data_IF_396118190276
#
_entry.id   IF_396118190276
#
_cell.length_a   1.000
_cell.length_b   1.000
_cell.length_c   1.000
_cell.angle_alpha   90.00
_cell.angle_beta   90.00
_cell.angle_gamma   90.00
#
_symmetry.space_group_name_H-M   'P 1'
#
loop_
_entity.id
_entity.type
_entity.pdbx_description
1 polymer ?
#
# COMPACT_ATOMS: atom_id res chain seq x y z
N UNK A 1 -24.54 -4.00 8.71
CA UNK A 1 -24.35 -2.79 7.68
C UNK A 1 -22.68 -3.02 7.33
N UNK A 2 -21.96 -3.54 8.60
CA UNK A 2 -19.92 -3.78 7.98
C UNK A 2 -19.64 -4.51 6.95
N UNK A 3 -20.45 -5.61 7.20
CA UNK A 3 -20.04 -6.91 5.92
C UNK A 3 -19.74 -6.46 4.63
N UNK A 4 -20.41 -5.66 3.92
CA UNK A 4 -19.92 -4.89 2.76
C UNK A 4 -18.87 -4.91 2.12
N UNK A 5 -17.83 -4.23 3.05
CA UNK A 5 -16.92 -3.99 3.23
C UNK A 5 -15.55 -4.57 3.88
N UNK A 6 -16.18 -5.36 4.80
CA UNK A 6 -15.27 -6.22 5.32
C UNK A 6 -14.43 -7.04 4.46
N UNK A 7 -15.53 -8.03 4.26
CA UNK A 7 -15.29 -9.39 3.23
C UNK A 7 -14.48 -8.62 2.16
N UNK A 8 -14.60 -7.87 1.38
CA UNK A 8 -13.91 -7.30 0.38
C UNK A 8 -12.39 -6.68 1.00
N UNK A 9 -12.09 -6.39 2.22
CA UNK A 9 -10.92 -6.06 2.90
C UNK A 9 -10.39 -7.21 2.94
N UNK A 10 -10.94 -8.33 3.81
CA UNK A 10 -10.14 -9.55 3.86
C UNK A 10 -9.80 -10.19 2.78
N UNK A 11 -10.33 -10.41 1.77
CA UNK A 11 -9.78 -10.76 0.01
C UNK A 11 -8.66 -9.97 0.43
N UNK A 12 -8.77 -8.93 0.19
CA UNK A 12 -7.09 -8.14 -0.59
C UNK A 12 -6.23 -8.12 0.66
N UNK A 13 -6.99 -8.57 1.94
CA UNK A 13 -5.62 -8.68 2.95
C UNK A 13 -4.99 -10.27 2.45
N UNK A 14 -5.64 -11.26 1.84
CA UNK A 14 -4.99 -12.58 1.36
C UNK A 14 -3.67 -12.48 0.37
N UNK A 15 -4.68 -11.32 -0.66
CA UNK A 15 -3.52 -11.28 -1.53
C UNK A 15 -2.98 -10.63 -1.67
N UNK A 16 -2.63 -9.79 -0.91
CA UNK A 16 -1.37 -8.56 -0.41
C UNK A 16 -0.35 -9.57 0.07
N UNK A 17 -0.86 -10.29 1.12
CA UNK A 17 0.22 -11.14 1.76
C UNK A 17 -0.30 -12.85 2.07
N UNK A 18 -0.03 -13.27 1.06
CA UNK A 18 -0.26 -14.48 0.93
C UNK A 18 0.53 -15.26 1.90
N UNK A 19 0.02 -16.16 2.42
CA UNK A 19 1.17 -17.24 3.24
C UNK A 19 1.78 -17.60 2.40
N UNK A 20 2.15 -18.37 1.02
CA UNK A 20 3.32 -18.75 0.25
C UNK A 20 3.38 -17.89 -0.78
N UNK A 21 4.62 -16.95 -1.14
CA UNK A 21 4.70 -15.97 -2.06
C UNK A 21 5.94 -16.29 -2.58
N UNK A 22 5.97 -16.60 -3.82
CA UNK A 22 7.27 -17.11 -5.05
C UNK A 22 7.66 -15.91 -5.93
N UNK A 23 8.60 -15.60 -5.40
CA UNK A 23 9.38 -14.56 -6.41
C UNK A 23 9.71 -15.21 -7.80
N UNK A 24 9.01 -14.33 -8.99
CA UNK A 24 9.41 -14.68 -10.27
C UNK A 24 10.08 -13.23 -10.75
N UNK A 25 10.29 -13.44 -11.71
CA UNK A 25 11.20 -12.31 -12.32
C UNK A 25 10.27 -11.02 -12.76
N UNK A 26 8.75 -11.24 -12.94
CA UNK A 26 7.92 -10.01 -12.93
C UNK A 26 7.34 -9.93 -11.46
N UNK A 27 7.52 -10.77 -10.74
CA UNK A 27 7.35 -9.49 -8.86
C UNK A 27 8.19 -10.07 -8.46
N UNK A 28 8.96 -9.39 -8.09
CA UNK A 28 10.11 -9.88 -6.94
C UNK A 28 10.08 -8.85 -5.64
N UNK A 29 8.80 -8.52 -5.26
CA UNK A 29 8.66 -7.82 -4.19
C UNK A 29 8.43 -9.05 -3.39
N UNK A 30 9.07 -9.11 -2.10
CA UNK A 30 9.54 -10.32 -1.21
C UNK A 30 8.28 -10.06 -0.13
N UNK A 31 8.05 -11.49 0.59
CA UNK A 31 6.94 -11.53 1.75
C UNK A 31 7.16 -10.64 2.59
N UNK A 32 9.06 -10.74 2.77
CA UNK A 32 9.21 -9.80 3.97
C UNK A 32 9.31 -8.25 3.68
N UNK A 33 9.39 -8.12 2.67
CA UNK A 33 9.72 -6.27 2.17
C UNK A 33 7.95 -5.77 1.94
N UNK A 34 7.19 -6.55 1.95
CA UNK A 34 5.87 -6.55 1.58
C UNK A 34 5.35 -6.08 3.34
N UNK A 35 6.08 -7.23 4.05
CA UNK A 35 5.42 -6.87 5.80
C UNK A 35 6.09 -5.33 5.95
N UNK A 36 7.04 -5.58 5.78
CA UNK A 36 8.17 -4.34 6.36
C UNK A 36 7.89 -3.28 5.08
N UNK A 37 7.14 -2.91 4.64
CA UNK A 37 6.06 -1.40 3.76
C UNK A 37 4.91 -1.50 5.02
N UNK A 38 4.07 -2.75 4.94
CA UNK A 38 3.01 -2.28 6.01
C UNK A 38 3.33 -2.01 7.49
N UNK A 39 4.39 -2.84 7.98
CA UNK A 39 4.64 -1.54 9.56
C UNK A 39 5.31 -0.22 9.46
N UNK A 40 6.47 -0.36 8.49
CA UNK A 40 6.38 1.60 8.09
C UNK A 40 5.05 2.28 8.14
N UNK A 41 4.12 1.72 7.41
CA UNK A 41 3.06 2.93 7.30
C UNK A 41 2.16 2.63 8.61
N UNK A 42 2.06 1.62 9.03
CA UNK A 42 1.62 1.50 10.28
C UNK A 42 2.20 2.56 11.75
N UNK A 43 3.75 2.66 11.30
CA UNK A 43 4.32 3.39 12.19
C UNK A 43 4.09 4.80 11.73
N UNK A 44 3.82 5.35 11.00
CA UNK A 44 3.54 6.51 10.04
C UNK A 44 2.44 7.01 10.63
N UNK A 45 0.84 6.10 10.10
CA UNK A 45 0.13 6.36 10.84
C UNK A 45 -0.07 6.56 12.34
N UNK A 46 1.23 6.09 13.06
CA UNK A 46 0.77 6.11 14.48
C UNK A 46 0.11 4.94 15.18
N UNK A 47 -0.76 3.62 14.96
CA UNK A 47 -1.63 3.06 14.83
C UNK A 47 -1.06 1.45 15.93
N UNK A 48 -1.01 1.70 17.03
CA UNK A 48 -0.06 0.66 17.62
C UNK A 48 -0.49 -0.72 17.59
N UNK A 49 -1.49 -0.65 17.44
CA UNK A 49 -2.61 -1.89 16.84
C UNK A 49 -1.61 -2.89 15.50
N UNK A 50 -1.76 -2.11 14.76
CA UNK A 50 -1.37 -2.41 13.65
C UNK A 50 0.22 -2.49 13.73
N UNK A 51 0.98 -1.50 14.48
CA UNK A 51 2.44 -1.60 14.39
C UNK A 51 2.67 -2.90 15.16
N UNK A 52 2.00 -3.45 16.46
CA UNK A 52 2.22 -4.87 16.50
C UNK A 52 1.57 -6.24 16.29
N UNK A 53 0.84 -5.92 15.27
CA UNK A 53 0.28 -7.25 14.23
C UNK A 53 1.26 -7.10 12.93
N UNK A 54 1.48 -6.45 12.32
CA UNK A 54 2.70 -6.47 11.13
C UNK A 54 4.01 -6.72 11.61
N UNK A 55 4.51 -6.36 12.99
CA UNK A 55 5.87 -7.07 12.99
C UNK A 55 5.83 -8.17 14.02
N UNK A 56 4.82 -8.54 14.53
CA UNK A 56 4.28 -10.12 14.78
C UNK A 56 4.45 -10.84 13.72
N UNK A 57 4.16 -10.64 12.02
CA UNK A 57 4.09 -11.35 11.07
C UNK A 57 5.29 -10.77 10.36
N UNK A 58 5.93 -9.91 10.80
CA UNK A 58 7.97 -9.97 10.21
C UNK A 58 8.54 -10.99 11.08
N UNK A 59 8.17 -10.76 11.99
CA UNK A 59 9.36 -11.40 12.80
C UNK A 59 9.80 -12.92 12.65
N UNK A 60 8.66 -13.67 12.11
CA UNK A 60 9.80 -15.29 12.00
C UNK A 60 9.88 -15.61 10.56
N UNK A 61 9.88 -14.52 9.88
CA UNK A 61 10.23 -14.74 8.47
C UNK A 61 12.15 -14.35 8.32
N UNK A 62 12.66 -14.75 7.36
CA UNK A 62 13.94 -14.92 7.23
C UNK A 62 14.51 -13.42 6.83
N UNK A 63 14.90 -12.36 6.95
CA UNK A 63 14.87 -10.95 6.89
C UNK A 63 16.15 -11.36 5.01
N UNK A 64 16.17 -9.88 4.60
CA UNK A 64 16.96 -10.25 3.37
C UNK A 64 18.56 -9.99 3.85
N UNK A 65 19.54 -10.56 2.86
CA UNK A 65 20.62 -10.85 3.35
C UNK A 65 21.19 -9.21 3.68
N UNK A 66 22.85 -9.80 4.58
CA UNK A 66 23.36 -8.71 4.98
C UNK A 66 24.06 -7.70 3.75
N UNK A 67 23.89 -8.52 2.33
CA UNK A 67 24.73 -7.56 1.35
C UNK A 67 23.99 -5.70 1.63
N UNK A 68 25.02 -5.28 0.54
CA UNK A 68 24.56 -3.49 0.98
C UNK A 68 23.70 -3.09 -0.18
N UNK A 69 23.38 -4.23 -0.84
CA UNK A 69 22.65 -4.22 -2.64
C UNK A 69 20.89 -4.39 -1.91
N UNK A 70 20.86 -5.73 -1.10
CA UNK A 70 19.42 -6.17 -0.29
C UNK A 70 19.02 -4.54 0.81
N UNK A 71 20.20 -4.03 1.73
CA UNK A 71 19.89 -3.21 2.64
C UNK A 71 19.41 -1.79 1.78
N UNK A 72 19.84 -1.59 1.02
CA UNK A 72 19.86 -0.37 -0.42
C UNK A 72 18.29 -0.54 -0.70
N UNK A 73 18.11 -1.93 -0.85
CA UNK A 73 16.68 -2.42 -1.60
C UNK A 73 16.08 -1.94 -0.86
N UNK A 74 15.83 -2.60 0.51
CA UNK A 74 14.58 -2.25 1.63
C UNK A 74 14.75 -0.90 2.18
N UNK A 75 15.80 0.18 2.28
CA UNK A 75 15.63 1.49 2.89
C UNK A 75 14.97 2.10 1.75
N UNK A 76 15.27 1.98 0.01
CA UNK A 76 14.14 2.42 -0.93
C UNK A 76 12.65 2.77 -0.94
N UNK A 77 12.03 0.99 -0.47
CA UNK A 77 10.93 0.39 -0.19
C UNK A 77 10.36 1.30 0.71
N UNK A 78 11.31 1.22 2.09
CA UNK A 78 10.42 1.83 3.20
C UNK A 78 10.18 3.29 3.36
N UNK A 79 11.34 3.96 2.54
CA UNK A 79 11.50 5.21 2.54
C UNK A 79 10.29 5.75 1.57
N UNK A 80 10.01 5.08 0.40
CA UNK A 80 8.77 5.33 -0.22
C UNK A 80 7.65 5.23 0.46
N UNK A 81 7.57 4.13 0.65
CA UNK A 81 6.47 4.30 1.44
C UNK A 81 5.89 5.05 3.11
N UNK A 82 6.99 5.83 3.35
CA UNK A 82 7.49 6.83 4.10
C UNK A 82 6.63 7.76 3.76
N UNK A 83 7.07 7.89 2.67
CA UNK A 83 6.89 9.56 1.59
C UNK A 83 5.27 9.48 1.27
N UNK A 84 4.96 8.21 0.65
CA UNK A 84 3.58 8.14 0.10
C UNK A 84 2.32 8.07 1.39
N UNK A 85 2.33 7.66 2.48
CA UNK A 85 1.71 7.30 3.80
C UNK A 85 1.63 8.65 4.16
N UNK A 86 2.77 9.86 4.53
CA UNK A 86 2.67 10.88 5.20
C UNK A 86 2.52 12.22 4.25
N UNK A 87 2.85 12.06 3.04
CA UNK A 87 2.92 13.14 2.37
C UNK A 87 2.75 12.68 0.60
N UNK A 88 1.29 12.64 0.44
CA UNK A 88 1.39 11.64 -1.04
C UNK A 88 1.84 12.71 -1.95
N UNK A 89 1.29 14.33 -1.58
CA UNK A 89 2.06 15.03 -2.74
C UNK A 89 3.50 15.64 -3.27
N UNK A 90 4.21 14.76 -2.97
CA UNK A 90 5.88 14.81 -2.97
C UNK A 90 5.99 13.42 -3.47
N UNK A 91 5.31 12.67 -4.10
CA UNK A 91 5.57 11.54 -5.08
C UNK A 91 5.21 11.94 -6.13
N UNK A 92 6.19 11.65 -7.37
CA UNK A 92 6.45 11.91 -8.34
C UNK A 92 7.36 10.94 -9.50
N UNK A 93 7.62 11.04 -10.76
CA UNK A 93 8.21 9.85 -11.65
C UNK A 93 9.26 9.38 -11.01
N UNK A 94 10.14 10.17 -10.46
CA UNK A 94 11.69 10.26 -9.87
C UNK A 94 11.66 9.23 -8.57
N UNK A 95 10.23 9.59 -7.57
CA UNK A 95 10.42 8.54 -6.87
C UNK A 95 10.02 7.04 -6.83
N UNK A 96 9.49 6.86 -8.04
CA UNK A 96 9.27 6.08 -8.51
C UNK A 96 10.31 5.01 -9.12
N UNK A 97 11.12 5.84 -9.66
CA UNK A 97 12.40 5.56 -10.50
C UNK A 97 12.96 4.86 -9.65
N UNK A 98 13.40 5.39 -8.60
CA UNK A 98 14.25 5.20 -7.44
C UNK A 98 14.01 3.40 -7.06
N UNK A 99 12.61 3.12 -7.19
CA UNK A 99 11.99 1.75 -7.07
C UNK A 99 12.73 0.92 -7.88
N UNK A 100 12.27 1.16 -9.21
CA UNK A 100 12.89 0.54 -10.35
C UNK A 100 14.39 0.50 -10.38
N UNK A 101 15.41 1.67 -9.91
CA UNK A 101 16.53 1.44 -9.81
C UNK A 101 17.13 0.23 -8.79
N UNK A 102 16.33 0.01 -7.74
CA UNK A 102 16.86 -1.11 -6.90
C UNK A 102 16.11 -2.29 -7.62
N UNK A 103 15.56 -2.74 -8.85
CA UNK A 103 15.19 -3.98 -9.03
C UNK A 103 13.28 -4.11 -8.83
N UNK A 104 12.47 -3.63 -8.24
CA UNK A 104 11.23 -3.46 -8.23
C UNK A 104 10.80 -3.40 -9.93
N UNK A 105 9.81 -3.96 -9.96
CA UNK A 105 8.93 -4.27 -11.71
C UNK A 105 7.73 -3.46 -11.18
N UNK A 106 6.99 -3.31 -12.12
CA UNK A 106 6.31 -2.20 -12.46
C UNK A 106 4.81 -2.90 -12.30
N UNK A 107 4.64 -4.07 -11.61
CA UNK A 107 3.86 -5.16 -10.70
C UNK A 107 4.09 -5.03 -9.38
N UNK A 108 5.26 -5.04 -9.15
CA UNK A 108 5.64 -4.75 -7.81
C UNK A 108 5.46 -2.45 -7.19
N UNK A 109 5.42 -2.84 -8.15
CA UNK A 109 5.16 -0.95 -7.55
C UNK A 109 3.74 -0.59 -7.58
N UNK A 110 2.83 -1.43 -8.09
CA UNK A 110 1.35 -1.41 -8.03
C UNK A 110 1.35 -2.31 -6.38
N UNK A 111 1.77 -3.21 -6.55
CA UNK A 111 1.48 -4.01 -5.01
C UNK A 111 1.94 -2.96 -4.28
N UNK A 112 3.15 -2.33 -4.08
CA UNK A 112 3.11 -1.46 -2.70
C UNK A 112 2.23 -1.01 -2.87
N UNK A 113 1.79 0.11 -3.62
CA UNK A 113 1.27 1.23 -3.57
C UNK A 113 -0.53 0.99 -3.04
N UNK A 114 -0.42 -0.16 -3.20
CA UNK A 114 -1.85 -1.21 -2.68
C UNK A 114 -1.82 -1.57 -1.23
N UNK A 115 -0.50 -2.05 -0.96
CA UNK A 115 -0.43 -2.19 0.14
C UNK A 115 -0.28 -0.59 1.13
N UNK A 116 0.32 0.31 0.68
CA UNK A 116 0.38 1.78 1.30
C UNK A 116 -1.14 1.98 1.65
N UNK A 117 -1.96 2.21 0.71
CA UNK A 117 -3.49 2.00 0.75
C UNK A 117 -4.32 1.62 2.05
N UNK A 118 -4.16 -0.02 1.55
CA UNK A 118 -4.66 -0.90 2.45
C UNK A 118 -4.51 -0.48 4.14
N UNK A 119 -2.68 -0.31 4.50
CA UNK A 119 -2.52 0.02 5.57
C UNK A 119 -3.44 1.67 5.82
N UNK A 120 -3.58 2.31 5.52
CA UNK A 120 -4.11 3.72 5.71
C UNK A 120 -5.72 3.34 5.61
N UNK A 121 -6.36 2.92 4.89
CA UNK A 121 -7.49 2.24 5.04
C UNK A 121 -7.81 1.60 6.52
N UNK A 122 -7.12 0.58 7.17
CA UNK A 122 -6.58 -0.10 8.04
C UNK A 122 -6.80 1.27 8.92
N UNK A 123 -5.75 2.07 9.21
CA UNK A 123 -5.51 3.27 10.53
C UNK A 123 -6.63 4.33 10.56
N UNK A 124 -7.45 4.31 8.80
CA UNK A 124 -8.80 4.90 9.44
C UNK A 124 -10.07 4.42 9.96
N UNK A 125 -10.06 3.35 9.30
CA UNK A 125 -11.06 2.44 10.46
C UNK A 125 -11.02 2.37 11.22
N UNK A 126 -9.66 1.78 11.85
CA UNK A 126 -9.91 1.84 13.74
C UNK A 126 -9.76 2.90 14.31
N UNK A 127 -9.35 4.08 13.70
CA UNK A 127 -9.87 5.87 14.34
C UNK A 127 -10.77 6.57 14.48
N UNK A 128 -12.07 5.80 12.56
CA UNK A 128 -13.42 6.18 13.02
C UNK A 128 -14.42 5.73 14.02
N UNK A 129 -13.69 3.86 14.41
CA UNK A 129 -14.04 3.48 15.31
C UNK A 129 -13.70 3.72 16.62
N UNK A 130 -12.70 4.17 16.86
CA UNK A 130 -11.92 4.76 18.14
C UNK A 130 -12.79 5.98 18.51
N UNK A 131 -13.01 6.80 17.77
CA UNK A 131 -13.91 8.07 17.30
C UNK A 131 -15.54 7.79 17.70
N UNK A 132 -16.34 6.87 17.35
CA UNK A 132 -17.44 6.80 17.41
C UNK A 132 -17.84 6.12 19.27
N UNK A 133 -16.45 5.52 19.53
CA UNK A 133 -16.85 4.70 21.07
C UNK A 133 -16.07 5.58 21.71
N UNK A 134 -16.06 7.32 21.53
CA UNK A 134 -15.39 8.48 21.94
C UNK A 134 -14.52 8.32 22.71
N UNK A 135 -13.59 7.59 22.39
CA UNK A 135 -12.45 7.42 22.64
C UNK A 135 -10.94 8.79 21.80
N UNK A 136 -10.10 9.20 22.51
CA UNK A 136 -9.34 10.43 21.76
C UNK A 136 -8.74 9.28 20.67
N UNK A 137 -8.76 10.44 19.02
CA UNK A 137 -8.45 9.97 18.14
C UNK A 137 -6.67 11.28 17.67
N UNK A 138 -5.93 9.95 17.19
CA UNK A 138 -4.66 10.64 17.06
C UNK A 138 -5.02 11.31 15.53
N UNK A 139 -4.37 12.16 15.02
CA UNK A 139 -4.39 12.87 13.82
C UNK A 139 -3.20 11.93 13.12
N UNK A 140 -4.26 11.44 12.01
CA UNK A 140 -3.21 10.16 10.75
C UNK A 140 -2.67 11.42 9.76
N UNK A 141 -1.15 11.01 9.52
CA UNK A 141 -0.51 12.00 8.44
C UNK A 141 -1.40 11.52 6.88
N UNK A 142 -1.14 12.47 5.79
CA UNK A 142 -1.40 12.31 4.80
C UNK A 142 -2.82 12.11 4.30
N UNK A 143 -3.64 13.39 5.21
CA UNK A 143 -4.79 13.89 5.37
C UNK A 143 -4.71 15.20 5.35
N UNK A 144 -4.45 15.89 4.27
CA UNK A 144 -4.40 17.60 4.52
C UNK A 144 -5.84 18.02 4.10
N UNK A 145 -5.76 18.76 5.98
CA UNK A 145 -7.21 19.67 6.21
C UNK A 145 -7.51 20.98 4.96
N UNK A 146 -7.76 20.49 3.94
CA UNK A 146 -8.19 21.28 3.12
C UNK A 146 -9.83 21.34 3.66
N UNK A 147 -10.16 23.19 3.98
CA UNK A 147 -11.30 23.84 4.72
C UNK A 147 -12.42 23.47 4.01
N UNK A 148 -12.68 22.86 2.79
CA UNK A 148 -13.87 22.04 2.07
C UNK A 148 -13.03 21.21 1.05
N UNK A 149 -13.56 20.05 1.17
CA UNK A 149 -13.17 19.28 -0.03
C UNK A 149 -14.41 19.90 -0.86
N UNK A 150 -14.02 20.34 -2.10
CA UNK A 150 -15.01 20.63 -3.14
C UNK A 150 -16.03 19.44 -4.02
N UNK A 151 -16.81 19.29 -3.41
CA UNK A 151 -17.93 18.07 -3.56
C UNK A 151 -18.08 18.64 -5.74
N UNK A 152 -17.74 19.19 -6.12
CA UNK A 152 -17.35 19.42 -7.61
C UNK A 152 -16.61 19.20 -8.00
N UNK A 153 -15.34 19.14 -7.57
CA UNK A 153 -14.48 17.97 -8.14
C UNK A 153 -14.29 16.72 -7.95
N UNK A 154 -15.51 16.17 -7.25
CA UNK A 154 -16.23 14.53 -7.35
C UNK A 154 -17.27 14.04 -8.91
N UNK A 155 -17.78 15.46 -9.01
CA UNK A 155 -18.87 15.57 -9.77
C UNK A 155 -18.51 15.73 -11.08
N UNK A 156 -17.32 15.89 -11.40
CA UNK A 156 -16.66 16.33 -12.87
C UNK A 156 -16.13 14.78 -13.13
N UNK A 157 -16.99 13.98 -14.40
CA UNK A 157 -16.73 12.29 -14.90
C UNK A 157 -15.67 12.77 -15.97
N UNK A 158 -14.91 14.37 -16.43
CA UNK A 158 -13.91 14.76 -17.06
C UNK A 158 -12.56 14.30 -16.34
N UNK A 159 -12.71 14.18 -15.12
CA UNK A 159 -11.70 13.98 -14.33
C UNK A 159 -11.06 12.84 -14.23
N UNK A 160 -10.88 11.85 -15.77
CA UNK A 160 -10.44 10.92 -15.65
C UNK A 160 -9.12 10.84 -15.17
N UNK A 161 -8.77 9.49 -14.26
CA UNK A 161 -7.34 9.65 -13.32
C UNK A 161 -6.43 9.48 -14.70
N UNK A 162 -5.75 9.87 -15.19
CA UNK A 162 -4.78 9.68 -16.13
C UNK A 162 -3.45 9.22 -14.88
N UNK A 163 -3.62 8.04 -15.30
CA UNK A 163 -2.37 7.30 -15.04
C UNK A 163 -1.48 8.00 -15.33
N UNK A 164 -0.30 8.60 -15.12
CA UNK A 164 1.18 8.70 -15.02
C UNK A 164 1.84 7.36 -15.68
N UNK A 165 1.34 6.22 -15.35
CA UNK A 165 1.76 5.36 -16.36
C UNK A 165 1.22 4.92 -17.63
N UNK A 166 2.07 5.01 -18.53
CA UNK A 166 1.92 4.15 -19.60
C UNK A 166 2.19 2.48 -18.74
N UNK A 167 1.03 2.09 -18.40
CA UNK A 167 1.24 0.83 -18.34
C UNK A 167 1.24 0.03 -19.73
N UNK A 168 2.94 -0.53 -19.71
CA UNK A 168 3.22 -1.48 -21.08
C UNK A 168 2.27 -2.34 -20.78
N UNK A 169 1.09 -2.69 -21.59
CA UNK A 169 0.18 -3.64 -21.38
C UNK A 169 1.08 -4.84 -20.98
N UNK A 170 1.31 -5.56 -19.76
CA UNK A 170 1.53 -6.62 -18.76
C UNK A 170 0.84 -7.83 -19.90
N UNK A 171 1.82 -8.93 -20.31
CA UNK A 171 1.27 -9.59 -21.21
C UNK A 171 -0.12 -10.23 -20.69
N UNK A 172 -0.99 -10.81 -21.50
CA UNK A 172 -1.85 -11.33 -20.59
C UNK A 172 -2.04 -12.74 -19.84
N UNK A 173 -1.20 -12.99 -19.93
CA UNK A 173 -1.11 -14.53 -18.87
C UNK A 173 -0.94 -14.44 -17.39
N UNK A 174 -0.40 -12.96 -17.43
CA UNK A 174 -0.40 -12.15 -15.55
C UNK A 174 -1.80 -11.61 -15.56
N UNK A 175 -2.65 -11.05 -15.92
CA UNK A 175 -3.96 -10.37 -16.14
C UNK A 175 -5.01 -11.15 -15.49
N UNK A 176 -4.52 -12.69 -15.50
CA UNK A 176 -5.47 -13.83 -14.90
C UNK A 176 -5.11 -14.03 -13.64
N UNK A 177 -4.03 -13.41 -12.93
CA UNK A 177 -3.94 -13.77 -11.71
C UNK A 177 -3.89 -12.12 -11.04
N UNK A 178 -4.73 -12.32 -9.80
CA UNK A 178 -4.82 -11.47 -8.70
C UNK A 178 -4.74 -9.97 -8.94
N UNK A 179 -3.99 -9.63 -9.64
CA UNK A 179 -3.67 -8.01 -10.05
C UNK A 179 -5.46 -7.73 -10.77
N UNK A 180 -6.14 -8.25 -11.69
CA UNK A 180 -7.45 -7.83 -12.59
C UNK A 180 -8.40 -7.90 -11.65
N UNK A 181 -8.50 -8.51 -10.72
CA UNK A 181 -9.21 -9.30 -9.22
C UNK A 181 -9.17 -7.50 -8.50
N UNK A 182 -8.03 -7.32 -7.91
CA UNK A 182 -8.05 -6.25 -7.39
C UNK A 182 -8.34 -4.60 -8.07
N UNK A 183 -7.99 -4.61 -9.14
CA UNK A 183 -8.60 -3.45 -10.00
C UNK A 183 -10.10 -3.75 -10.02
N UNK A 184 -10.55 -4.88 -10.01
CA UNK A 184 -12.11 -4.90 -10.28
C UNK A 184 -12.82 -4.50 -9.02
N UNK A 185 -12.26 -5.09 -7.67
CA UNK A 185 -12.51 -4.55 -6.25
C UNK A 185 -12.42 -3.01 -5.76
N UNK A 186 -11.21 -2.40 -6.52
CA UNK A 186 -11.45 -1.26 -6.59
C UNK A 186 -12.43 -0.11 -7.12
N UNK A 187 -13.18 -0.50 -8.52
CA UNK A 187 -13.63 -0.24 -9.16
C UNK A 187 -15.65 -0.16 -9.18
N UNK A 188 -15.76 -0.67 -7.88
CA UNK A 188 -16.77 -1.35 -6.83
C UNK A 188 -17.30 -0.58 -6.00
#
# INVERSE_FOLDING_TARGET
>A
PFLSWLVPARVLAVELFPDQLTVTRSQTFTAYERLSTALTVAQVCGVQRLCNYYSARLTPLPGPDSSRESNHRLAQITQYARQLASSPSIINNRSRQHLNDVGLTVCDCVIINQIIGFIGFQARTIATFQAYLGHPVRWLPGLEIQNYADASLFADESIRWRSSYEVEKLPEEHTKSSTAELCQLANT
#
